data_IF_708733887488
#
_entry.id   IF_708733887488
#
_cell.length_a   1.000
_cell.length_b   1.000
_cell.length_c   1.000
_cell.angle_alpha   90.00
_cell.angle_beta   90.00
_cell.angle_gamma   90.00
#
_symmetry.space_group_name_H-M   'P 1'
#
loop_
_entity.id
_entity.type
_entity.pdbx_description
1 polymer ?
#
# COMPACT_ATOMS: atom_id res chain seq x y z
N UNK A 1 -1.44 5.75 36.50
CA UNK A 1 -2.34 6.25 35.88
C UNK A 1 -2.59 4.98 35.32
N UNK A 2 -3.75 4.83 34.34
CA UNK A 2 -4.46 4.05 33.75
C UNK A 2 -4.00 3.85 32.97
N UNK A 3 -3.76 2.26 32.67
CA UNK A 3 -3.06 1.80 31.67
C UNK A 3 -3.66 1.83 30.57
N UNK A 4 -4.73 1.20 30.36
CA UNK A 4 -5.52 1.59 28.63
C UNK A 4 -5.48 3.41 27.78
N UNK A 5 -5.35 3.82 28.94
CA UNK A 5 -4.77 5.26 28.33
C UNK A 5 -3.66 5.26 27.72
N UNK A 6 -2.91 4.55 28.06
CA UNK A 6 -0.91 4.61 27.45
C UNK A 6 -1.35 4.15 26.18
N UNK A 7 -1.93 3.01 26.15
CA UNK A 7 -2.06 2.03 24.49
C UNK A 7 -2.90 2.80 23.84
N UNK A 8 -3.58 3.57 24.14
CA UNK A 8 -4.91 4.46 22.67
C UNK A 8 -3.73 5.83 22.59
N UNK A 9 -2.91 6.42 23.75
CA UNK A 9 -2.07 7.05 23.23
C UNK A 9 -1.10 6.89 22.36
N UNK A 10 -0.19 5.83 22.71
CA UNK A 10 0.52 4.97 21.57
C UNK A 10 -0.08 4.79 20.28
N UNK A 11 -1.25 4.54 20.30
CA UNK A 11 -2.12 4.45 19.09
C UNK A 11 -2.24 5.53 18.05
N UNK A 12 -2.72 7.22 18.70
CA UNK A 12 -2.87 8.06 18.20
C UNK A 12 -1.58 8.76 17.86
N UNK A 13 -0.26 8.42 18.57
CA UNK A 13 1.00 8.73 17.96
C UNK A 13 1.55 7.62 16.85
N UNK A 14 0.85 7.10 16.27
CA UNK A 14 0.90 5.91 15.54
C UNK A 14 0.54 6.66 14.18
N UNK A 15 -1.25 6.86 14.70
CA UNK A 15 -1.70 7.63 13.57
C UNK A 15 -1.27 9.22 13.07
N UNK A 16 -0.63 9.55 13.64
CA UNK A 16 -0.23 11.06 13.68
C UNK A 16 1.43 10.35 12.71
N UNK A 17 1.90 9.40 12.66
CA UNK A 17 2.83 9.17 11.86
C UNK A 17 4.42 8.99 13.00
N UNK A 18 4.10 9.48 14.17
CA UNK A 18 5.29 9.68 15.46
C UNK A 18 5.81 8.13 15.46
N UNK A 19 6.17 7.65 15.11
CA UNK A 19 6.16 5.84 15.53
C UNK A 19 7.43 5.94 16.55
N UNK A 20 8.72 6.78 16.33
CA UNK A 20 9.66 6.84 17.48
C UNK A 20 8.91 7.17 18.81
N UNK A 21 7.91 7.98 19.05
CA UNK A 21 7.30 8.08 20.23
C UNK A 21 6.65 6.90 20.48
N UNK A 22 5.23 6.76 19.77
CA UNK A 22 4.61 5.34 19.90
C UNK A 22 4.87 4.12 20.65
N UNK A 23 6.59 4.03 19.79
CA UNK A 23 7.17 2.72 20.40
C UNK A 23 8.30 2.96 21.71
N UNK A 24 8.23 4.40 21.80
CA UNK A 24 9.25 4.35 23.20
C UNK A 24 8.01 4.25 24.44
N UNK A 25 6.92 4.52 23.90
CA UNK A 25 5.79 4.56 24.76
C UNK A 25 5.09 2.64 25.49
N UNK A 26 5.04 2.52 24.44
CA UNK A 26 5.44 0.96 24.06
C UNK A 26 6.15 -0.01 24.71
N UNK A 27 7.54 0.71 25.25
CA UNK A 27 8.27 -0.20 25.37
C UNK A 27 8.09 -0.17 27.31
N UNK A 28 7.67 1.02 27.69
CA UNK A 28 7.52 1.67 29.09
C UNK A 28 6.50 0.82 29.60
N UNK A 29 5.42 0.50 28.55
CA UNK A 29 4.49 -0.20 29.49
C UNK A 29 4.12 -1.75 28.88
N UNK A 30 4.81 -1.80 28.33
CA UNK A 30 5.38 -3.88 28.02
C UNK A 30 5.03 -4.27 29.45
N UNK A 31 5.23 -4.29 30.20
CA UNK A 31 5.28 -5.60 31.58
C UNK A 31 3.72 -5.86 31.93
N UNK A 32 2.74 -4.39 31.28
CA UNK A 32 1.76 -4.37 31.75
C UNK A 32 0.76 -4.84 30.99
N UNK A 33 1.37 -5.31 29.73
CA UNK A 33 0.26 -5.86 28.83
C UNK A 33 0.86 -7.12 27.83
N UNK A 34 1.04 -8.17 29.15
CA UNK A 34 1.70 -9.25 28.46
C UNK A 34 0.77 -10.37 27.86
N UNK A 35 -0.44 -10.16 28.39
CA UNK A 35 -1.77 -10.71 27.86
C UNK A 35 -2.92 -10.00 26.74
N UNK A 36 -2.89 -8.83 26.55
CA UNK A 36 -3.25 -8.64 25.70
C UNK A 36 -3.01 -8.20 24.06
N UNK A 37 -3.57 -8.57 23.46
CA UNK A 37 -2.91 -9.17 21.90
C UNK A 37 -3.06 -7.80 21.07
N UNK A 38 -3.57 -6.46 21.63
CA UNK A 38 -3.82 -5.66 20.75
C UNK A 38 -2.85 -4.45 21.18
N UNK A 39 -1.51 -4.73 21.97
CA UNK A 39 -0.71 -4.37 22.44
C UNK A 39 0.30 -4.90 21.32
N UNK A 40 0.30 -5.98 21.31
CA UNK A 40 1.30 -7.01 20.44
C UNK A 40 0.42 -6.42 18.74
N UNK A 41 -0.59 -6.82 18.40
CA UNK A 41 -1.05 -6.01 17.44
C UNK A 41 0.01 -4.63 16.78
N UNK A 42 -0.63 -3.53 17.71
CA UNK A 42 -0.10 -2.14 17.80
C UNK A 42 1.52 -2.12 17.87
N UNK A 43 2.51 -2.58 18.47
CA UNK A 43 3.38 -3.00 18.76
C UNK A 43 4.27 -2.84 17.05
N UNK A 44 3.80 -4.26 16.56
CA UNK A 44 4.21 -4.80 15.26
C UNK A 44 3.87 -3.85 14.23
N UNK A 45 2.73 -2.91 14.08
CA UNK A 45 2.39 -2.06 13.09
C UNK A 45 3.43 -0.40 13.17
N UNK A 46 3.72 -0.16 14.28
CA UNK A 46 4.50 0.55 14.69
C UNK A 46 6.13 0.16 14.33
N UNK A 47 6.55 -1.07 14.47
CA UNK A 47 7.57 -1.42 13.90
C UNK A 47 7.95 -1.80 12.81
N UNK A 48 6.40 -2.33 11.88
CA UNK A 48 6.66 -2.16 10.25
C UNK A 48 6.13 -0.84 9.78
N UNK A 49 6.06 -0.01 10.51
CA UNK A 49 5.82 1.09 9.95
C UNK A 49 7.94 2.28 9.70
N UNK A 50 8.78 1.40 11.03
CA UNK A 50 9.62 1.84 11.06
C UNK A 50 10.88 0.79 9.69
N UNK A 51 10.28 0.24 8.97
CA UNK A 51 10.74 -0.78 8.17
C UNK A 51 11.83 -2.30 9.25
N UNK A 52 11.17 -2.16 10.03
CA UNK A 52 11.86 -3.37 11.17
C UNK A 52 10.84 -4.72 10.57
N UNK A 53 10.74 -5.00 9.47
CA UNK A 53 10.02 -5.84 9.47
C UNK A 53 9.90 -7.50 9.79
N UNK A 54 11.04 -7.93 10.24
CA UNK A 54 11.29 -8.99 10.86
C UNK A 54 10.69 -8.95 12.58
N UNK A 55 10.90 -7.68 12.68
CA UNK A 55 10.48 -7.50 14.67
C UNK A 55 8.94 -7.12 14.68
N UNK A 56 8.35 -6.92 13.59
CA UNK A 56 7.38 -6.71 13.34
C UNK A 56 6.55 -8.04 13.47
N UNK A 57 7.13 -8.72 12.43
CA UNK A 57 6.64 -10.34 12.64
C UNK A 57 6.35 -11.30 13.89
N UNK A 58 7.47 -10.98 14.99
CA UNK A 58 7.79 -11.93 16.43
C UNK A 58 6.31 -11.29 17.31
N UNK A 59 6.01 -9.73 16.72
CA UNK A 59 4.97 -9.06 18.02
C UNK A 59 4.08 -9.64 17.24
N UNK A 60 3.42 -9.62 15.83
CA UNK A 60 2.25 -10.44 15.31
C UNK A 60 2.51 -11.59 15.37
N UNK A 61 2.99 -12.70 16.00
CA UNK A 61 3.54 -13.95 16.35
C UNK A 61 2.95 -14.02 17.84
N UNK A 62 3.23 -13.07 18.67
CA UNK A 62 2.90 -12.80 20.15
C UNK A 62 1.29 -12.72 19.80
N UNK A 63 1.11 -11.60 19.47
CA UNK A 63 -0.83 -11.79 19.17
C UNK A 63 -1.74 -13.24 18.78
N UNK A 64 -1.21 -13.74 17.53
CA UNK A 64 -1.47 -14.87 17.31
C UNK A 64 -1.86 -15.77 18.30
N UNK A 65 -0.79 -15.88 19.37
CA UNK A 65 -0.76 -16.91 20.15
C UNK A 65 -1.63 -16.34 21.02
N UNK A 66 -2.18 -15.35 21.03
CA UNK A 66 -3.46 -14.61 22.51
C UNK A 66 -5.11 -14.79 21.97
N UNK A 67 -4.90 -14.90 20.44
CA UNK A 67 -6.39 -14.50 20.18
C UNK A 67 -5.50 -15.47 18.69
N UNK A 68 -6.18 -16.38 17.97
CA UNK A 68 -5.49 -16.99 17.12
C UNK A 68 -6.55 -16.85 16.22
N UNK A 69 -7.61 -16.33 16.35
CA UNK A 69 -8.87 -16.05 15.21
C UNK A 69 -8.86 -14.73 14.61
N UNK A 70 -8.23 -13.60 14.83
CA UNK A 70 -8.01 -12.59 14.17
C UNK A 70 -7.62 -12.55 12.30
N UNK A 71 -7.83 -12.64 11.78
CA UNK A 71 -7.26 -12.73 10.08
C UNK A 71 -6.68 -11.49 10.00
N UNK A 72 -6.82 -10.40 10.90
CA UNK A 72 -6.40 -8.77 10.92
C UNK A 72 -4.36 -9.53 10.87
N UNK A 73 -4.31 -9.94 12.71
CA UNK A 73 -2.90 -10.61 12.74
C UNK A 73 -2.42 -11.34 11.61
N UNK A 74 -3.03 -12.23 11.06
CA UNK A 74 -2.43 -13.17 9.82
C UNK A 74 -1.89 -12.14 8.52
N UNK A 75 -2.74 -11.53 8.26
CA UNK A 75 -3.07 -10.55 7.15
C UNK A 75 -1.70 -9.59 7.44
N UNK A 76 -1.47 -9.01 8.59
CA UNK A 76 -0.15 -8.00 8.98
C UNK A 76 0.98 -8.62 8.89
N UNK A 77 1.40 -10.08 9.21
CA UNK A 77 2.31 -10.53 8.82
C UNK A 77 2.72 -10.84 7.40
N UNK A 78 1.73 -10.90 6.79
CA UNK A 78 1.69 -11.28 5.27
C UNK A 78 2.18 -9.81 4.60
N UNK A 79 1.91 -8.94 5.34
CA UNK A 79 2.22 -7.26 4.48
C UNK A 79 3.94 -7.35 5.03
N UNK A 80 4.29 -7.59 6.37
CA UNK A 80 5.27 -7.56 6.62
C UNK A 80 6.55 -8.17 5.97
N UNK A 81 6.14 -9.63 5.63
CA UNK A 81 7.36 -10.57 4.92
C UNK A 81 7.34 -10.13 3.38
N UNK A 82 6.57 -9.49 2.97
CA UNK A 82 5.89 -9.08 1.76
C UNK A 82 7.06 -7.50 1.05
N UNK A 83 6.83 -7.04 2.20
CA UNK A 83 7.99 -5.94 2.29
C UNK A 83 9.45 -6.27 2.69
N UNK A 84 9.33 -7.46 3.30
CA UNK A 84 10.90 -8.07 3.02
C UNK A 84 11.00 -8.88 2.15
N UNK A 85 10.62 -8.84 1.28
CA UNK A 85 10.63 -9.41 -0.31
C UNK A 85 10.23 -11.28 -0.08
N UNK A 86 10.13 -11.37 1.11
CA UNK A 86 9.56 -12.54 1.66
C UNK A 86 8.15 -13.80 0.89
N UNK A 87 8.00 -13.12 -0.55
CA UNK A 87 6.88 -13.48 -1.07
C UNK A 87 6.51 -14.70 -0.86
N UNK A 88 6.53 -16.06 -0.67
CA UNK A 88 6.13 -16.83 -0.35
C UNK A 88 5.75 -17.54 0.95
N UNK A 89 6.28 -17.12 1.70
CA UNK A 89 5.94 -16.70 3.14
C UNK A 89 4.98 -15.78 3.12
N UNK A 90 4.87 -15.02 2.57
CA UNK A 90 3.58 -13.91 2.94
C UNK A 90 2.28 -14.25 2.36
N UNK A 91 2.51 -14.94 1.26
CA UNK A 91 0.95 -16.00 0.62
C UNK A 91 0.29 -16.72 1.53
N UNK A 92 1.20 -17.35 2.05
CA UNK A 92 0.94 -18.63 2.95
C UNK A 92 0.28 -17.80 4.59
N UNK A 93 0.11 -16.68 4.76
CA UNK A 93 -0.34 -15.99 5.82
C UNK A 93 -1.75 -15.20 5.02
N UNK A 94 -1.66 -14.37 3.99
CA UNK A 94 -2.49 -14.14 3.97
C UNK A 94 -3.39 -15.26 3.31
N UNK A 95 -3.10 -16.57 3.10
CA UNK A 95 -4.46 -17.39 2.61
C UNK A 95 -4.62 -18.23 4.36
N UNK A 96 -3.57 -18.19 5.28
CA UNK A 96 -4.25 -18.65 6.65
C UNK A 96 -5.50 -17.25 7.19
N UNK A 97 -5.46 -15.89 6.49
CA UNK A 97 -5.95 -15.21 6.68
C UNK A 97 -7.49 -15.22 5.84
N UNK A 98 -7.45 -15.65 4.87
CA UNK A 98 -8.61 -16.34 4.19
C UNK A 98 -9.40 -17.45 4.73
N UNK A 99 -8.58 -17.85 5.18
CA UNK A 99 -9.67 -19.33 5.56
C UNK A 99 -10.14 -18.95 7.07
N UNK A 100 -9.81 -17.82 7.79
CA UNK A 100 -10.50 -17.08 9.01
C UNK A 100 -11.89 -16.35 8.36
N UNK A 101 -11.41 -16.14 7.36
CA UNK A 101 -12.55 -14.56 6.69
C UNK A 101 -12.58 -15.09 5.48
N UNK A 102 -13.18 -15.64 4.46
CA UNK A 102 -12.98 -16.21 3.19
C UNK A 102 -12.84 -14.54 2.24
N UNK A 103 -13.50 -13.40 2.60
CA UNK A 103 -14.23 -12.41 2.24
C UNK A 103 -12.92 -11.07 2.50
N UNK A 104 -12.13 -11.34 3.55
CA UNK A 104 -11.05 -10.48 4.12
C UNK A 104 -10.33 -9.81 3.20
N UNK A 105 -10.52 -8.83 3.03
CA UNK A 105 -10.27 -8.08 1.69
C UNK A 105 -8.47 -7.19 2.11
N UNK A 106 -7.98 -7.23 3.16
CA UNK A 106 -6.72 -7.07 3.65
C UNK A 106 -5.86 -7.77 3.10
N UNK A 107 -6.63 -9.22 3.38
CA UNK A 107 -5.95 -10.51 2.23
C UNK A 107 -5.71 -10.65 1.06
N UNK A 108 -6.89 -10.91 0.45
CA UNK A 108 -6.75 -10.96 -0.90
C UNK A 108 -5.89 -9.75 -1.94
N UNK A 109 -6.29 -8.51 -1.33
CA UNK A 109 -5.51 -7.65 -1.60
C UNK A 109 -3.87 -8.00 -1.16
N UNK A 110 -3.18 -8.20 -0.46
CA UNK A 110 -2.25 -8.53 -0.16
C UNK A 110 -1.82 -9.48 -1.27
N UNK A 111 -1.93 -10.70 -1.61
CA UNK A 111 -2.50 -11.50 -1.87
C UNK A 111 -1.95 -11.31 -3.79
N UNK A 112 -2.95 -10.24 -4.01
CA UNK A 112 -2.63 -9.54 -5.31
C UNK A 112 -1.16 -8.93 -5.67
N UNK A 113 -0.92 -8.28 -5.01
CA UNK A 113 0.28 -7.73 -4.87
C UNK A 113 1.52 -8.48 -4.73
N UNK A 114 1.41 -10.17 -3.95
CA UNK A 114 2.15 -10.54 -3.75
C UNK A 114 2.62 -11.56 -5.02
N UNK A 115 1.17 -11.61 -5.93
CA UNK A 115 1.30 -12.24 -7.13
C UNK A 115 2.00 -10.92 -8.17
N UNK A 116 1.82 -9.81 -8.16
CA UNK A 116 2.37 -8.71 -9.07
C UNK A 116 3.68 -8.36 -8.80
N UNK A 117 4.40 -8.72 -7.52
CA UNK A 117 5.70 -8.83 -7.14
C UNK A 117 6.30 -10.04 -7.90
N UNK A 118 6.06 -10.60 -7.87
CA UNK A 118 6.18 -12.21 -8.17
C UNK A 118 6.29 -12.28 -10.03
N UNK A 119 5.49 -11.20 -10.81
CA UNK A 119 5.19 -11.22 -12.07
C UNK A 119 3.96 -12.33 -12.29
N UNK A 120 3.50 -12.97 -11.10
CA UNK A 120 2.24 -13.26 -11.94
C UNK A 120 1.11 -13.16 -12.13
N UNK A 121 0.61 -12.67 -13.10
CA UNK A 121 0.04 -11.25 -13.66
C UNK A 121 -1.44 -11.97 -13.84
N UNK A 122 -1.79 -13.04 -14.21
CA UNK A 122 -2.93 -13.65 -13.82
C UNK A 122 -3.65 -14.22 -12.81
N UNK A 123 -2.66 -14.33 -11.79
CA UNK A 123 -3.14 -14.61 -10.42
C UNK A 123 -3.22 -13.18 -9.64
N UNK A 124 -1.83 -11.52 -10.12
CA UNK A 124 -2.69 -10.16 -9.58
C UNK A 124 -4.24 -10.28 -10.34
N UNK A 125 -4.10 -10.15 -11.28
CA UNK A 125 -5.86 -10.19 -12.03
C UNK A 125 -6.43 -10.90 -11.25
N UNK A 126 -6.76 -11.85 -10.93
CA UNK A 126 -7.68 -12.97 -10.41
C UNK A 126 -8.03 -12.58 -8.68
N UNK A 127 -6.94 -12.10 -8.31
CA UNK A 127 -7.34 -11.53 -6.77
C UNK A 127 -7.69 -10.23 -6.73
N UNK A 128 -7.33 -8.92 -7.26
CA UNK A 128 -7.80 -7.23 -7.73
C UNK A 128 -9.35 -7.74 -8.28
N UNK A 129 -9.69 -8.45 -9.11
CA UNK A 129 -10.94 -8.55 -9.65
C UNK A 129 -11.46 -9.48 -8.46
N UNK A 130 -11.27 -10.12 -7.40
CA UNK A 130 -12.32 -10.50 -6.51
C UNK A 130 -12.40 -9.57 -5.65
N UNK A 131 -11.16 -8.33 -5.38
CA UNK A 131 -11.46 -7.76 -4.25
C UNK A 131 -12.74 -6.63 -4.57
N UNK A 132 -12.90 -6.25 -6.07
CA UNK A 132 -13.24 -5.52 -6.96
C UNK A 132 -15.08 -6.12 -6.76
N UNK A 133 -15.18 -7.58 -7.03
CA UNK A 133 -16.62 -8.22 -6.60
C UNK A 133 -17.01 -7.57 -5.28
N UNK A 134 -16.07 -7.73 -4.56
CA UNK A 134 -16.54 -7.27 -2.85
C UNK A 134 -16.77 -5.64 -2.47
N UNK A 135 -15.63 -5.02 -3.13
CA UNK A 135 -15.82 -3.32 -3.25
C UNK A 135 -15.95 -2.87 -4.48
N UNK A 136 -16.62 -3.09 -5.36
CA UNK A 136 -16.71 -2.42 -6.80
C UNK A 136 -15.87 -0.81 -7.18
N UNK A 137 -16.22 -0.23 -6.33
CA UNK A 137 -15.17 0.86 -5.94
C UNK A 137 -14.12 1.41 -5.03
N UNK A 138 -13.53 0.41 -5.02
CA UNK A 138 -12.21 0.38 -3.91
C UNK A 138 -11.19 0.91 -4.55
N UNK A 139 -10.62 2.20 -4.12
CA UNK A 139 -10.03 3.34 -5.67
C UNK A 139 -8.25 2.54 -5.63
N UNK A 140 -7.97 2.14 -4.27
CA UNK A 140 -6.47 1.19 -4.12
C UNK A 140 -7.12 0.03 -5.16
N UNK A 141 -7.71 -0.73 -5.32
CA UNK A 141 -7.92 -1.79 -5.91
C UNK A 141 -7.75 -1.24 -7.72
N UNK A 142 -8.54 -0.47 -7.65
CA UNK A 142 -8.65 -0.21 -9.40
C UNK A 142 -7.23 0.43 -9.78
N UNK A 143 -6.43 1.39 -8.65
CA UNK A 143 -5.04 1.69 -9.30
C UNK A 143 -4.37 0.46 -9.56
N UNK A 144 -4.48 -1.05 -8.86
CA UNK A 144 -3.66 -1.96 -8.81
C UNK A 144 -3.89 -2.70 -9.91
N UNK A 145 -5.75 -3.26 -9.86
CA UNK A 145 -5.29 -4.23 -11.21
C UNK A 145 -5.16 -3.01 -12.79
N UNK A 146 -5.18 -1.98 -12.58
CA UNK A 146 -4.97 -1.21 -13.62
C UNK A 146 -3.54 -1.14 -13.77
N UNK A 147 -2.56 -1.09 -13.12
CA UNK A 147 -0.77 -1.64 -13.46
C UNK A 147 -0.68 -2.86 -13.72
N UNK A 148 -1.46 -3.76 -12.91
CA UNK A 148 -1.86 -5.64 -13.46
C UNK A 148 -1.56 -5.41 -15.29
N UNK A 149 -2.52 -4.50 -15.08
CA UNK A 149 -3.28 -4.58 -17.26
C UNK A 149 -2.09 -4.17 -17.73
N UNK A 150 -1.73 -3.03 -17.05
CA UNK A 150 -0.62 -2.02 -17.78
C UNK A 150 0.76 -3.00 -18.19
N UNK A 151 1.08 -3.85 -17.18
CA UNK A 151 2.53 -4.53 -17.23
C UNK A 151 1.59 -5.89 -18.58
N UNK A 152 1.09 -6.32 -18.28
CA UNK A 152 0.08 -7.59 -19.38
C UNK A 152 -0.28 -7.03 -20.79
N UNK A 153 0.09 -5.43 -21.37
CA UNK A 153 -0.19 -4.51 -22.41
C UNK A 153 -1.73 -4.74 -22.61
N UNK A 154 -3.08 -4.68 -21.31
CA UNK A 154 -4.58 -4.94 -21.74
C UNK A 154 -4.53 -3.39 -20.98
N UNK A 155 -4.00 -2.70 -22.09
CA UNK A 155 -3.88 -1.21 -21.85
C UNK A 155 -5.47 -0.39 -22.28
N UNK A 156 -6.28 -1.20 -22.42
CA UNK A 156 -7.93 -0.34 -22.54
C UNK A 156 -7.94 -0.63 -21.50
N UNK A 157 -7.86 -1.86 -20.55
CA UNK A 157 -8.39 -2.31 -19.66
C UNK A 157 -8.11 -1.33 -18.14
N UNK A 158 -6.52 -1.01 -18.44
CA UNK A 158 -5.92 -0.55 -17.47
C UNK A 158 -6.49 0.78 -17.99
N UNK A 159 -6.56 1.43 -18.76
CA UNK A 159 -7.41 2.72 -18.72
C UNK A 159 -8.23 2.90 -17.77
N UNK A 160 -9.19 2.07 -18.29
CA UNK A 160 -10.28 2.00 -17.55
C UNK A 160 -10.90 2.31 -16.33
N UNK A 161 -9.81 1.01 -15.37
CA UNK A 161 -9.54 1.07 -14.44
C UNK A 161 -9.19 2.33 -13.77
N UNK A 162 -8.34 2.79 -14.35
CA UNK A 162 -7.46 3.86 -13.80
C UNK A 162 -8.10 5.26 -13.99
N UNK A 163 -8.90 5.50 -14.80
CA UNK A 163 -9.90 6.61 -15.15
C UNK A 163 -10.69 6.61 -13.54
N UNK A 164 -11.46 5.71 -13.24
CA UNK A 164 -12.47 5.06 -12.28
C UNK A 164 -11.81 5.55 -10.88
N UNK A 165 -10.36 4.64 -10.93
CA UNK A 165 -9.72 5.40 -9.63
C UNK A 165 -9.60 6.48 -9.09
N UNK A 166 -8.98 7.38 -10.81
CA UNK A 166 -9.08 8.71 -10.44
C UNK A 166 -10.69 10.12 -10.39
N UNK A 167 -11.61 9.14 -10.93
CA UNK A 167 -12.61 9.71 -10.53
C UNK A 167 -13.24 9.73 -8.92
N UNK A 168 -13.08 8.54 -8.27
CA UNK A 168 -13.08 8.36 -7.17
C UNK A 168 -11.98 9.14 -5.93
N UNK A 169 -10.77 9.44 -6.73
CA UNK A 169 -10.04 10.28 -6.08
C UNK A 169 -9.25 10.95 -7.04
N UNK A 170 -9.60 12.06 -6.87
CA UNK A 170 -8.84 13.17 -8.25
C UNK A 170 -7.58 13.82 -7.94
N UNK A 171 -6.98 13.30 -6.76
CA UNK A 171 -5.56 13.32 -6.35
C UNK A 171 -4.51 12.15 -6.40
N UNK A 172 -5.29 10.63 -6.32
CA UNK A 172 -4.53 9.72 -6.49
C UNK A 172 -3.25 9.87 -7.89
N UNK A 173 -1.90 9.77 -7.24
CA UNK A 173 -1.31 10.65 -7.76
C UNK A 173 -0.47 9.40 -8.59
N UNK A 174 -0.72 7.86 -7.97
CA UNK A 174 -0.26 6.58 -8.47
C UNK A 174 -0.91 6.46 -9.80
N UNK A 175 -2.18 6.56 -9.91
CA UNK A 175 -3.43 6.23 -10.68
C UNK A 175 -2.86 6.85 -11.87
N UNK A 176 -2.60 8.40 -11.59
CA UNK A 176 -2.53 9.34 -12.68
C UNK A 176 -0.84 9.04 -13.42
N UNK A 177 0.01 8.73 -12.49
CA UNK A 177 1.32 8.64 -13.15
C UNK A 177 1.13 7.19 -14.11
N UNK A 178 -0.06 5.77 -13.64
CA UNK A 178 0.20 4.70 -14.26
C UNK A 178 -0.58 5.30 -15.66
N UNK A 179 -1.47 6.01 -15.62
CA UNK A 179 -2.53 6.40 -16.57
C UNK A 179 -1.36 7.28 -17.71
N UNK A 180 -0.76 8.01 -17.32
CA UNK A 180 0.56 9.04 -17.67
C UNK A 180 1.42 8.26 -18.44
N UNK A 181 1.93 7.64 -17.94
CA UNK A 181 3.00 6.03 -18.61
C UNK A 181 2.08 5.48 -20.48
N UNK A 182 1.16 4.93 -19.62
CA UNK A 182 0.57 4.23 -20.85
C UNK A 182 0.24 5.28 -22.20
N UNK A 183 -0.37 6.33 -21.47
CA UNK A 183 -0.55 7.53 -22.79
C UNK A 183 0.50 8.39 -23.48
N UNK A 184 1.90 8.16 -22.38
CA UNK A 184 3.35 8.60 -23.11
C UNK A 184 3.49 7.43 -24.38
N UNK A 185 3.35 6.16 -23.56
CA UNK A 185 3.72 4.80 -24.69
C UNK A 185 2.81 4.99 -25.86
N UNK A 186 1.81 5.01 -25.59
CA UNK A 186 0.94 5.33 -26.92
C UNK A 186 1.02 6.49 -27.95
N UNK A 187 2.06 7.51 -27.34
CA UNK A 187 2.11 8.64 -28.17
C UNK A 187 1.18 10.11 -27.95
N UNK A 188 0.18 9.83 -27.14
CA UNK A 188 -0.33 11.12 -26.46
C UNK A 188 0.28 11.51 -25.66
N UNK A 189 1.54 12.46 -26.50
CA UNK A 189 2.17 13.40 -24.95
C UNK A 189 1.80 14.46 -23.98
N UNK A 190 0.60 15.17 -24.85
CA UNK A 190 0.39 16.64 -23.90
C UNK A 190 -0.58 15.47 -22.81
N UNK A 191 -1.59 14.98 -22.81
CA UNK A 191 -2.43 14.01 -22.01
C UNK A 191 -1.50 13.71 -20.89
N UNK A 192 -0.41 12.92 -21.78
CA UNK A 192 0.53 12.08 -20.73
C UNK A 192 1.30 12.65 -19.59
N UNK A 193 2.40 13.79 -20.29
CA UNK A 193 2.57 14.56 -19.74
C UNK A 193 2.01 15.62 -18.60
N UNK A 194 0.90 15.95 -18.91
CA UNK A 194 -0.32 16.21 -17.80
C UNK A 194 -0.26 15.56 -17.15
N UNK A 195 -0.70 14.42 -16.91
CA UNK A 195 -1.13 13.61 -15.38
C UNK A 195 0.26 13.36 -15.09
N UNK A 196 1.82 13.03 -15.84
CA UNK A 196 2.76 11.98 -14.94
C UNK A 196 2.96 13.51 -13.83
N UNK A 197 2.67 14.47 -14.22
CA UNK A 197 3.31 15.88 -13.11
C UNK A 197 2.37 15.71 -11.51
N UNK A 198 1.68 14.73 -11.72
CA UNK A 198 1.32 14.12 -10.54
C UNK A 198 2.00 13.11 -9.44
N UNK A 199 3.04 13.07 -10.76
CA UNK A 199 4.42 12.18 -9.80
C UNK A 199 5.24 12.86 -8.56
N UNK A 200 4.74 14.24 -8.21
CA UNK A 200 5.17 15.12 -7.29
C UNK A 200 4.29 15.55 -6.65
N UNK A 201 2.89 14.63 -7.02
CA UNK A 201 2.38 14.88 -5.46
C UNK A 201 2.51 13.34 -4.65
N UNK A 202 3.28 12.31 -4.96
CA UNK A 202 3.55 11.03 -4.54
C UNK A 202 4.17 11.24 -2.94
N UNK A 203 4.19 11.81 -2.23
CA UNK A 203 5.28 12.12 -0.54
C UNK A 203 6.47 11.32 -0.92
N UNK A 204 6.67 10.57 -2.16
CA UNK A 204 7.54 10.02 -1.73
C UNK A 204 9.30 10.99 -1.36
N UNK A 205 10.06 10.16 -1.22
CA UNK A 205 11.57 10.83 -1.20
C UNK A 205 11.89 12.19 -2.62
N UNK A 206 12.12 11.36 -3.98
CA UNK A 206 11.76 12.37 -4.87
C UNK A 206 10.86 13.51 -5.10
N UNK A 207 9.76 13.30 -4.64
CA UNK A 207 8.70 14.16 -5.15
C UNK A 207 8.79 15.25 -4.03
N UNK A 208 9.11 14.57 -2.75
CA UNK A 208 9.59 15.98 -1.50
C UNK A 208 11.12 16.64 -1.73
N UNK A 209 11.92 16.22 -2.53
CA UNK A 209 12.90 16.91 -2.75
C UNK A 209 12.76 17.59 -4.08
N UNK A 210 11.69 17.84 -5.09
CA UNK A 210 11.58 18.45 -6.28
C UNK A 210 10.60 19.02 -5.88
N UNK A 211 9.45 19.45 -4.91
CA UNK A 211 8.44 20.23 -4.64
C UNK A 211 8.32 21.60 -5.08
N UNK A 212 9.19 22.27 -4.77
CA UNK A 212 9.70 23.89 -5.25
C UNK A 212 9.64 24.30 -6.55
N UNK A 213 10.17 23.03 -7.52
CA UNK A 213 10.33 23.02 -9.34
C UNK A 213 9.08 23.10 -9.79
N UNK A 214 8.49 24.66 -10.59
CA UNK A 214 7.50 24.83 -11.46
C UNK A 214 6.60 23.42 -11.92
N UNK A 215 5.71 22.86 -12.27
CA UNK A 215 5.21 22.03 -12.61
C UNK A 215 5.27 22.17 -14.28
N UNK A 216 5.67 21.49 -15.37
CA UNK A 216 5.52 21.55 -17.04
C UNK A 216 4.42 22.17 -16.70
N UNK A 217 4.20 23.53 -17.74
CA UNK A 217 2.52 24.09 -18.00
C UNK A 217 2.40 23.42 -19.74
N UNK A 218 2.72 22.47 -20.36
CA UNK A 218 2.54 21.95 -21.16
C UNK A 218 3.80 22.00 -22.25
N UNK A 219 3.69 22.10 -23.72
CA UNK A 219 4.12 23.05 -24.82
C UNK A 219 4.15 24.08 -24.74
N UNK A 220 5.23 24.62 -24.95
CA UNK A 220 5.35 26.13 -25.01
C UNK A 220 6.10 26.35 -26.04
N UNK A 221 5.81 27.49 -27.40
CA UNK A 221 6.11 27.41 -28.64
C UNK A 221 6.80 26.34 -29.74
N UNK A 222 7.74 26.64 -30.58
CA UNK A 222 8.57 25.11 -31.20
C UNK A 222 9.50 24.49 -30.76
N UNK A 223 9.80 24.76 -29.94
CA UNK A 223 11.29 24.01 -29.50
C UNK A 223 11.62 24.42 -27.29
N UNK A 224 10.29 23.61 -27.25
CA UNK A 224 10.53 22.80 -25.74
C UNK A 224 11.26 21.69 -25.55
N UNK A 225 12.56 22.02 -24.78
CA UNK A 225 13.45 21.10 -24.24
C UNK A 225 12.87 20.25 -23.27
N UNK A 226 12.31 19.43 -22.71
CA UNK A 226 12.14 18.88 -21.88
C UNK A 226 13.33 18.12 -21.23
N UNK A 227 13.42 18.50 -19.49
CA UNK A 227 14.86 17.55 -19.01
C UNK A 227 13.73 16.38 -17.95
N UNK A 228 14.24 15.54 -18.37
CA UNK A 228 14.06 14.10 -17.44
C UNK A 228 15.06 13.82 -16.68
N UNK A 229 14.29 13.70 -15.33
CA UNK A 229 15.47 12.98 -14.84
C UNK A 229 15.01 12.09 -14.20
N UNK A 230 15.98 11.04 -14.44
CA UNK A 230 16.51 9.15 -14.25
C UNK A 230 16.17 9.45 -12.79
#
# INVERSE_FOLDING_TARGET
MNSQAELLIANDLYKQGKNLEALSLLDDVRGQYQNDYKYFILRGLVEAAQNEHEISVKSFVEAIKLEPLDPMAYANIGDALAKNLQHDEAEKYFKLALQLDPDFMEAICGLGVVAFQRCDYEACEAHFLRALELRPNHEIVLTNIGNCYSVQGKYKEALKSLDKAISLDPKNSLARTNRALIRLGAGKFEKGWADYEYRWDSGNFLANRFQDIPRWPGPTGEAANVLIWA
#
